data_IF_381415392335
#
_entry.id   IF_381415392335
#
_cell.length_a   1.000
_cell.length_b   1.000
_cell.length_c   1.000
_cell.angle_alpha   90.00
_cell.angle_beta   90.00
_cell.angle_gamma   90.00
#
_symmetry.space_group_name_H-M   'P 1'
#
loop_
_entity.id
_entity.type
_entity.pdbx_description
1 polymer ?
#
# COMPACT_ATOMS: atom_id res chain seq x y z
N UNK A 1 43.81 1.74 5.23
CA UNK A 1 42.83 0.69 4.71
C UNK A 1 41.06 0.74 5.14
N UNK A 2 40.59 1.24 6.28
CA UNK A 2 39.86 1.67 7.15
C UNK A 2 38.89 3.01 6.45
N UNK A 3 39.73 3.79 5.20
CA UNK A 3 38.66 4.79 4.94
C UNK A 3 38.21 4.64 2.89
N UNK A 4 38.72 3.08 2.58
CA UNK A 4 38.31 2.44 1.56
C UNK A 4 37.11 1.56 1.75
N UNK A 5 37.07 1.52 3.01
CA UNK A 5 35.86 0.20 3.35
C UNK A 5 34.39 1.57 3.42
N UNK A 6 34.66 2.73 4.29
CA UNK A 6 33.82 3.28 3.58
C UNK A 6 33.24 4.04 2.82
N UNK A 7 33.77 4.06 1.68
CA UNK A 7 33.30 4.47 0.23
C UNK A 7 32.71 3.42 -0.48
N UNK A 8 32.69 2.14 0.04
CA UNK A 8 32.21 0.95 -0.15
C UNK A 8 30.69 0.73 0.03
N UNK A 9 30.51 0.86 1.11
CA UNK A 9 28.84 1.11 1.62
C UNK A 9 28.23 2.80 1.26
N UNK A 10 29.02 3.45 0.89
CA UNK A 10 28.19 4.82 0.73
C UNK A 10 27.33 4.78 -0.49
N UNK A 11 27.55 4.35 -1.83
CA UNK A 11 27.30 3.68 -3.15
C UNK A 11 25.74 3.20 -3.00
N UNK A 12 25.90 1.87 -2.04
CA UNK A 12 24.79 0.95 -2.08
C UNK A 12 23.82 1.94 -1.40
N UNK A 13 24.14 2.60 -0.36
CA UNK A 13 23.37 3.19 1.08
C UNK A 13 22.43 4.56 0.30
N UNK A 14 23.38 5.01 -0.88
CA UNK A 14 22.68 6.24 -1.51
C UNK A 14 21.50 5.76 -2.85
N UNK A 15 21.96 4.65 -3.16
CA UNK A 15 20.91 3.97 -4.05
C UNK A 15 19.52 3.44 -3.46
N UNK A 16 20.04 2.64 -2.16
CA UNK A 16 18.76 1.96 -1.15
C UNK A 16 17.98 2.92 -0.93
N UNK A 17 18.39 4.13 -0.44
CA UNK A 17 17.55 5.50 -0.06
C UNK A 17 17.18 6.17 -1.47
N UNK A 18 17.52 6.61 -2.71
CA UNK A 18 16.46 6.72 -3.67
C UNK A 18 15.78 6.18 -3.72
N UNK A 19 16.07 4.67 -4.26
CA UNK A 19 15.14 3.54 -4.33
C UNK A 19 13.80 3.87 -3.80
N UNK A 20 14.01 3.59 -1.99
CA UNK A 20 12.72 3.82 -1.34
C UNK A 20 11.91 5.06 -1.45
N UNK A 21 12.88 6.29 -1.57
CA UNK A 21 11.83 7.71 -1.73
C UNK A 21 11.37 7.24 -3.32
N UNK A 22 11.60 7.12 -4.41
CA UNK A 22 10.92 6.88 -5.09
C UNK A 22 9.88 5.97 -5.03
N UNK A 23 9.87 4.77 -5.07
CA UNK A 23 8.73 3.75 -4.38
C UNK A 23 8.08 4.16 -3.23
N UNK A 24 8.35 4.76 -2.65
CA UNK A 24 7.57 5.29 -1.21
C UNK A 24 6.20 6.35 -2.08
N UNK A 25 7.02 7.56 -2.57
CA UNK A 25 6.46 8.64 -3.39
C UNK A 25 5.39 7.55 -4.53
N UNK A 26 5.57 6.80 -5.12
CA UNK A 26 4.96 6.34 -6.48
C UNK A 26 3.67 5.73 -5.45
N UNK A 27 4.33 4.56 -4.63
CA UNK A 27 2.59 3.69 -3.50
C UNK A 27 2.16 4.96 -3.05
N UNK A 28 2.44 6.20 -2.73
CA UNK A 28 1.82 7.18 -2.09
C UNK A 28 0.47 8.00 -3.02
N UNK A 29 1.00 8.00 -3.92
CA UNK A 29 0.62 8.47 -5.48
C UNK A 29 -0.49 7.53 -6.14
N UNK A 30 -0.34 6.38 -5.84
CA UNK A 30 -1.37 5.12 -6.26
C UNK A 30 -2.08 5.23 -5.48
N UNK A 31 -2.03 5.10 -4.06
CA UNK A 31 -3.35 4.62 -3.03
C UNK A 31 -3.81 6.05 -2.77
N UNK A 32 -3.66 7.34 -3.45
CA UNK A 32 -4.54 8.62 -3.24
C UNK A 32 -5.47 8.85 -4.56
N UNK A 33 -4.48 8.27 -5.49
CA UNK A 33 -5.51 8.46 -7.03
C UNK A 33 -5.95 7.05 -7.73
N UNK A 34 -5.53 5.97 -7.39
CA UNK A 34 -5.88 4.82 -7.76
C UNK A 34 -7.17 3.90 -6.78
N UNK A 35 -6.43 3.84 -5.57
CA UNK A 35 -7.05 3.56 -4.75
C UNK A 35 -8.28 4.05 -3.62
N UNK A 36 -8.41 5.01 -3.89
CA UNK A 36 -8.79 5.64 -2.90
C UNK A 36 -10.94 5.09 -2.67
N UNK A 37 -11.06 5.53 -4.09
CA UNK A 37 -12.99 5.19 -4.13
C UNK A 37 -13.08 4.37 -5.18
N UNK A 38 -11.88 4.23 -6.71
CA UNK A 38 -12.41 3.47 -7.64
C UNK A 38 -12.66 2.19 -7.64
N UNK A 39 -11.85 1.42 -6.07
CA UNK A 39 -12.60 0.20 -5.97
C UNK A 39 -12.97 0.11 -4.68
N UNK A 40 -13.79 0.67 -4.40
CA UNK A 40 -14.72 0.55 -2.97
C UNK A 40 -15.63 -1.19 -2.41
N UNK A 41 -16.01 -0.78 -3.63
CA UNK A 41 -16.96 -1.94 -4.42
C UNK A 41 -16.20 -3.64 -4.75
N UNK A 42 -14.62 -3.57 -4.80
CA UNK A 42 -14.39 -4.48 -4.87
C UNK A 42 -13.80 -5.93 -4.21
N UNK A 43 -13.63 -6.71 -4.14
CA UNK A 43 -13.37 -7.84 -3.28
C UNK A 43 -12.42 -7.27 -2.49
N UNK A 44 -12.08 -8.05 -1.14
CA UNK A 44 -10.78 -7.73 -0.70
C UNK A 44 -9.49 -8.35 -1.06
N UNK A 45 -9.65 -10.08 -1.84
CA UNK A 45 -8.98 -10.50 -2.32
C UNK A 45 -8.23 -9.78 -4.18
N UNK A 46 -9.07 -8.62 -4.79
CA UNK A 46 -8.90 -8.25 -5.90
C UNK A 46 -7.82 -6.97 -4.97
N UNK A 47 -8.09 -6.51 -4.51
CA UNK A 47 -7.85 -5.44 -3.70
C UNK A 47 -6.36 -6.24 -3.13
N UNK A 48 -5.84 -6.65 -2.65
CA UNK A 48 -4.72 -7.32 -2.43
C UNK A 48 -3.79 -7.88 -3.59
N UNK A 49 -4.25 -8.62 -4.32
CA UNK A 49 -3.69 -8.79 -5.88
C UNK A 49 -3.37 -7.58 -6.50
N UNK A 50 -4.64 -7.01 -7.16
CA UNK A 50 -4.22 -5.89 -7.75
C UNK A 50 -3.13 -5.20 -7.48
N UNK A 51 -3.26 -4.49 -6.02
CA UNK A 51 -1.92 -3.83 -5.19
C UNK A 51 -0.78 -4.33 -5.03
N UNK A 52 -0.81 -6.00 -5.19
CA UNK A 52 0.72 -6.41 -5.32
C UNK A 52 1.29 -6.25 -6.31
N UNK A 53 0.48 -6.35 -7.26
CA UNK A 53 0.57 -5.82 -8.55
C UNK A 53 1.66 -4.82 -9.00
N UNK A 54 0.85 -3.74 -8.62
CA UNK A 54 1.28 -2.55 -9.32
C UNK A 54 2.30 -2.00 -8.27
N UNK A 55 2.66 -2.58 -6.63
CA UNK A 55 3.44 -2.23 -6.09
C UNK A 55 4.70 -2.95 -6.51
N UNK A 56 4.63 -3.90 -6.75
CA UNK A 56 6.02 -5.15 -7.47
C UNK A 56 6.27 -4.54 -8.95
N UNK A 57 5.41 -4.02 -9.61
CA UNK A 57 5.54 -3.51 -10.41
C UNK A 57 6.57 -2.28 -10.62
N UNK A 58 6.04 -0.79 -10.18
CA UNK A 58 6.49 0.18 -9.50
C UNK A 58 7.99 -0.29 -8.69
N UNK A 59 8.24 -0.93 -7.87
CA UNK A 59 9.42 -1.15 -7.24
C UNK A 59 10.29 -1.57 -8.21
N UNK A 60 10.31 -2.97 -9.09
CA UNK A 60 11.01 -3.80 -10.03
C UNK A 60 11.33 -2.16 -11.06
N UNK A 61 10.56 -1.34 -11.31
CA UNK A 61 10.81 -0.52 -12.49
C UNK A 61 11.81 0.25 -12.11
N UNK A 62 11.43 1.00 -10.36
CA UNK A 62 12.64 2.07 -10.00
C UNK A 62 13.55 1.31 -9.45
N UNK A 63 13.83 0.21 -9.35
CA UNK A 63 15.04 -0.80 -9.19
C UNK A 63 15.92 -1.11 -9.82
N UNK A 64 15.46 -1.45 -11.27
CA UNK A 64 15.96 -1.41 -12.84
C UNK A 64 16.73 -0.19 -12.87
N UNK A 65 16.43 0.91 -12.86
CA UNK A 65 16.36 2.29 -13.45
C UNK A 65 16.97 2.96 -12.85
N UNK A 66 17.31 2.78 -11.64
CA UNK A 66 18.74 3.50 -10.73
C UNK A 66 19.90 2.46 -10.35
N UNK A 67 19.83 1.07 -10.78
CA UNK A 67 20.56 0.53 -10.49
C UNK A 67 21.51 0.25 -11.88
N UNK A 68 20.82 0.28 -12.82
CA UNK A 68 21.08 0.72 -14.65
C UNK A 68 21.25 1.88 -14.87
N UNK A 69 20.82 3.25 -14.11
CA UNK A 69 21.50 4.00 -14.51
C UNK A 69 23.18 4.33 -13.37
N UNK A 70 23.23 3.93 -12.25
CA UNK A 70 24.31 3.47 -11.54
C UNK A 70 25.66 3.16 -12.43
N UNK A 71 25.07 1.97 -12.88
CA UNK A 71 26.18 0.60 -13.56
C UNK A 71 27.13 1.90 -14.81
N UNK A 72 25.88 2.56 -15.80
CA UNK A 72 26.38 3.26 -17.01
C UNK A 72 27.06 4.13 -16.23
N UNK A 73 27.24 4.96 -15.48
CA UNK A 73 27.80 6.39 -14.50
C UNK A 73 28.83 5.99 -13.85
N UNK A 74 28.95 4.73 -13.18
CA UNK A 74 30.32 4.27 -12.31
C UNK A 74 31.25 3.01 -13.01
N UNK A 75 30.38 2.26 -14.16
CA UNK A 75 31.36 1.49 -14.71
C UNK A 75 31.66 1.44 -15.93
N UNK A 76 31.22 3.00 -17.24
CA UNK A 76 31.51 3.30 -18.31
C UNK A 76 30.88 1.93 -18.82
N UNK A 77 29.92 1.20 -18.40
CA UNK A 77 29.11 -0.04 -19.41
C UNK A 77 28.30 1.17 -20.50
N UNK A 78 27.73 0.21 -21.59
CA UNK A 78 26.86 0.73 -22.41
C UNK A 78 25.59 0.35 -21.71
N UNK A 79 24.26 1.09 -22.60
CA UNK A 79 23.10 1.13 -21.92
C UNK A 79 22.62 -0.16 -21.87
N UNK A 80 23.03 -1.57 -22.95
CA UNK A 80 22.34 -2.30 -23.09
C UNK A 80 23.09 -3.27 -21.64
N UNK A 81 24.25 -3.38 -21.62
CA UNK A 81 25.05 -3.81 -20.49
C UNK A 81 24.96 -4.01 -18.95
N UNK A 82 24.87 -2.01 -18.78
CA UNK A 82 23.79 -1.77 -17.62
C UNK A 82 22.55 -2.17 -17.11
N UNK A 83 21.96 -2.38 -18.29
CA UNK A 83 20.78 -3.11 -17.90
C UNK A 83 20.58 -4.47 -17.83
N UNK A 84 21.53 -5.17 -18.54
CA UNK A 84 22.09 -6.77 -18.30
C UNK A 84 22.66 -6.65 -16.66
N UNK A 85 23.51 -5.81 -16.39
CA UNK A 85 23.75 -6.41 -15.21
C UNK A 85 23.32 -5.80 -14.03
N UNK A 86 22.24 -5.05 -13.95
CA UNK A 86 21.25 -4.75 -12.89
C UNK A 86 20.04 -5.63 -12.87
N UNK A 87 20.09 -6.67 -13.75
CA UNK A 87 18.96 -7.81 -13.85
C UNK A 87 19.36 -8.95 -13.20
N UNK A 88 20.89 -9.07 -14.02
CA UNK A 88 21.67 -10.42 -14.02
C UNK A 88 22.80 -10.46 -12.84
N UNK A 89 23.39 -9.65 -12.69
CA UNK A 89 24.79 -9.66 -11.72
C UNK A 89 24.28 -9.11 -10.53
N UNK A 90 23.50 -8.01 -10.16
CA UNK A 90 22.72 -7.80 -9.13
C UNK A 90 21.75 -9.03 -8.44
N UNK A 91 21.55 -8.67 -7.52
CA UNK A 91 20.40 -9.73 -6.45
C UNK A 91 19.06 -9.22 -7.13
N UNK A 92 19.03 -8.63 -8.06
CA UNK A 92 17.50 -8.37 -8.61
C UNK A 92 16.14 -9.45 -8.33
N UNK A 93 16.57 -10.33 -8.78
CA UNK A 93 15.38 -11.47 -8.26
C UNK A 93 15.41 -11.75 -7.21
N UNK A 94 16.18 -11.67 -5.73
CA UNK A 94 16.12 -11.75 -4.64
C UNK A 94 15.31 -10.77 -3.91
N UNK A 95 16.06 -9.79 -4.34
CA UNK A 95 15.24 -8.33 -4.03
C UNK A 95 14.14 -8.29 -4.56
N UNK A 96 13.69 -8.55 -5.35
CA UNK A 96 12.15 -8.28 -5.85
C UNK A 96 11.22 -9.76 -5.44
N UNK A 97 11.98 -10.21 -4.66
CA UNK A 97 11.05 -11.42 -4.21
C UNK A 97 10.60 -11.41 -2.60
N UNK A 98 12.00 -10.41 -2.01
CA UNK A 98 11.64 -10.14 -0.94
C UNK A 98 10.80 -9.19 -0.74
N UNK A 99 10.87 -8.09 -1.09
CA UNK A 99 9.71 -6.40 -1.31
C UNK A 99 8.44 -7.21 -1.80
N UNK A 100 8.47 -7.95 -2.54
CA UNK A 100 6.90 -8.71 -2.88
C UNK A 100 6.40 -8.83 -1.85
N UNK A 101 6.75 -9.96 -0.96
CA UNK A 101 6.37 -10.44 -0.03
C UNK A 101 6.19 -9.56 1.48
N UNK A 102 7.30 -8.46 1.33
CA UNK A 102 6.75 -7.74 2.72
C UNK A 102 5.13 -6.83 1.75
N UNK A 103 5.48 -6.14 0.72
CA UNK A 103 4.47 -5.41 0.43
C UNK A 103 3.40 -5.97 0.47
N UNK A 104 3.04 -7.64 0.65
CA UNK A 104 1.92 -8.74 0.58
C UNK A 104 1.58 -8.32 2.12
N UNK A 105 2.37 -8.32 3.02
CA UNK A 105 2.57 -8.52 4.35
C UNK A 105 1.63 -6.84 5.28
N UNK A 106 2.40 -6.17 4.24
CA UNK A 106 2.47 -4.93 4.53
C UNK A 106 0.66 -4.48 4.01
N UNK A 107 0.27 -4.56 2.70
CA UNK A 107 -0.70 -4.35 2.57
C UNK A 107 -2.23 -5.09 3.34
N UNK A 108 -1.41 -6.20 3.86
CA UNK A 108 -2.54 -7.55 4.45
C UNK A 108 -3.00 -6.61 5.49
N UNK A 109 -1.70 -6.31 6.61
CA UNK A 109 -2.12 -5.17 7.26
C UNK A 109 -2.52 -3.98 7.71
N UNK A 110 -2.18 -3.22 6.46
CA UNK A 110 -2.95 -1.86 6.33
C UNK A 110 -4.58 -2.32 6.03
N UNK A 111 -4.91 -3.56 5.15
CA UNK A 111 -6.31 -3.63 5.21
C UNK A 111 -7.10 -4.09 6.09
N UNK A 112 -6.35 -4.93 6.95
CA UNK A 112 -7.08 -5.46 8.71
C UNK A 112 -7.09 -4.31 9.87
N UNK A 113 -6.17 -3.16 9.28
CA UNK A 113 -6.33 -1.89 9.76
C UNK A 113 -7.52 -1.34 10.06
N UNK A 114 -8.13 -0.81 8.85
CA UNK A 114 -9.50 -0.39 7.69
C UNK A 114 -10.34 -0.80 8.62
N UNK A 115 -10.51 -2.24 8.71
CA UNK A 115 -11.80 -3.01 9.54
C UNK A 115 -11.47 -2.51 11.08
N UNK A 116 -10.66 -2.36 12.06
CA UNK A 116 -10.65 -1.93 12.53
C UNK A 116 -10.76 -0.20 12.85
N UNK A 117 -11.19 0.19 14.47
CA UNK A 117 -11.32 1.38 14.93
C UNK A 117 -9.69 1.96 15.07
N UNK A 118 -9.00 3.29 15.00
CA UNK A 118 -7.77 3.92 15.36
C UNK A 118 -7.90 3.50 16.43
N UNK A 119 -6.52 2.91 17.34
CA UNK A 119 -6.32 2.32 17.97
C UNK A 119 -6.99 0.96 18.93
N UNK A 120 -7.88 0.12 17.98
CA UNK A 120 -8.33 -0.40 18.76
C UNK A 120 -7.31 -2.13 18.72
N UNK A 121 -6.36 -1.95 17.78
CA UNK A 121 -5.06 -2.90 16.78
C UNK A 121 -3.96 -2.41 18.42
N UNK A 122 -3.61 -1.49 18.47
CA UNK A 122 -2.56 -1.28 19.52
C UNK A 122 -3.32 -2.17 21.07
N UNK A 123 -4.74 -1.29 21.14
CA UNK A 123 -5.23 -2.18 22.83
C UNK A 123 -5.14 -3.76 22.39
N UNK A 124 -4.90 -4.16 21.43
CA UNK A 124 -5.60 -5.41 21.31
C UNK A 124 -4.03 -6.42 21.40
N UNK A 125 -3.27 -5.53 20.99
CA UNK A 125 -1.34 -6.64 21.11
C UNK A 125 -0.95 -5.92 22.56
N UNK A 126 -1.34 -5.02 22.60
CA UNK A 126 -0.98 -4.34 24.41
C UNK A 126 -1.97 -5.24 25.69
N UNK A 127 -2.95 -6.43 25.21
CA UNK A 127 -3.91 -6.50 26.21
C UNK A 127 -4.96 -5.79 26.93
N UNK A 128 -4.96 -4.58 26.63
CA UNK A 128 -6.03 -3.32 27.06
C UNK A 128 -7.35 -3.47 27.03
N UNK A 129 -7.43 -4.11 25.76
CA UNK A 129 -8.53 -4.78 24.89
C UNK A 129 -9.76 -5.02 26.21
N UNK A 130 -9.03 -5.98 27.23
CA UNK A 130 -9.76 -7.05 27.67
C UNK A 130 -10.18 -6.35 29.10
N UNK A 131 -9.26 -4.75 29.34
CA UNK A 131 -9.71 -4.01 30.74
C UNK A 131 -11.10 -2.96 30.53
N UNK A 132 -12.06 -3.10 31.34
CA UNK A 132 -13.27 -2.13 31.33
C UNK A 132 -12.73 -0.46 31.00
N UNK A 133 -12.37 0.25 30.23
CA UNK A 133 -12.30 1.28 30.14
C UNK A 133 -13.60 2.59 30.12
N UNK A 134 -13.66 3.43 30.69
CA UNK A 134 -14.54 4.38 30.65
C UNK A 134 -14.46 5.46 29.29
N UNK A 135 -15.86 5.39 28.72
CA UNK A 135 -15.68 5.99 27.10
C UNK A 135 -16.75 7.12 27.53
N UNK A 136 -16.23 8.27 26.88
CA UNK A 136 -17.30 9.57 26.55
C UNK A 136 -18.01 9.48 24.86
N UNK A 137 -18.98 9.09 24.58
CA UNK A 137 -19.59 8.31 23.17
C UNK A 137 -20.67 9.62 23.16
N UNK A 138 -20.51 10.13 21.48
CA UNK A 138 -21.68 10.77 21.20
C UNK A 138 -22.55 9.65 20.14
N UNK A 139 -24.04 9.59 20.49
CA UNK A 139 -25.01 8.49 19.73
C UNK A 139 -25.58 9.65 18.75
N UNK A 140 -25.16 9.33 17.56
CA UNK A 140 -26.27 10.45 16.23
C UNK A 140 -26.96 9.14 15.59
N UNK A 141 -28.24 9.11 15.70
CA UNK A 141 -29.05 8.81 15.00
C UNK A 141 -29.89 9.21 13.70
N UNK A 142 -29.77 8.96 12.50
CA UNK A 142 -30.15 8.87 11.18
C UNK A 142 -31.06 8.03 10.77
N UNK A 143 -32.06 8.49 10.45
CA UNK A 143 -33.14 7.78 9.79
C UNK A 143 -33.21 8.47 7.94
N UNK A 144 -33.95 7.74 7.33
CA UNK A 144 -34.21 7.93 6.27
C UNK A 144 -35.98 8.21 6.24
N UNK A 145 -36.53 9.25 6.02
CA UNK A 145 -37.57 9.08 5.80
C UNK A 145 -38.41 8.42 4.63
N UNK A 146 -39.54 7.60 4.98
CA UNK A 146 -40.20 6.57 4.29
C UNK A 146 -38.93 5.41 3.54
N UNK A 147 -38.50 5.15 4.40
CA UNK A 147 -37.52 4.20 3.91
C UNK A 147 -38.12 2.61 3.55
N UNK A 148 -38.74 2.59 4.29
CA UNK A 148 -39.98 1.57 3.87
C UNK A 148 -40.69 1.30 1.82
N UNK A 149 -40.77 2.31 2.04
CA UNK A 149 -41.63 2.78 0.97
C UNK A 149 -40.30 3.00 -0.29
N UNK A 150 -39.35 3.19 0.03
CA UNK A 150 -38.28 3.15 -0.86
C UNK A 150 -38.15 1.78 -1.04
N UNK A 151 -37.48 1.15 -0.22
CA UNK A 151 -37.59 -0.33 0.28
C UNK A 151 -38.15 -1.21 -0.78
N UNK A 152 -39.65 -0.90 -0.44
CA UNK A 152 -40.41 -1.80 -1.68
C UNK A 152 -40.44 -0.91 -2.94
N UNK A 153 -39.65 0.16 -3.59
CA UNK A 153 -39.78 0.54 -4.86
C UNK A 153 -38.79 0.13 -5.51
N UNK A 154 -37.45 0.28 -4.93
CA UNK A 154 -36.57 -0.16 -5.45
C UNK A 154 -36.14 -2.10 -5.38
N UNK A 155 -36.77 -2.20 -4.66
CA UNK A 155 -36.21 -4.25 -4.27
C UNK A 155 -34.99 -4.03 -3.45
N UNK A 156 -34.69 -5.21 -2.93
CA UNK A 156 -33.49 -5.55 -1.69
C UNK A 156 -32.56 -4.60 -2.41
N UNK A 157 -31.71 -5.57 -3.30
CA UNK A 157 -30.89 -5.20 -4.03
C UNK A 157 -30.30 -3.78 -3.89
N UNK A 158 -31.02 -3.03 -4.66
CA UNK A 158 -31.10 -1.93 -5.42
C UNK A 158 -30.98 -0.51 -4.08
N UNK A 159 -31.68 -1.51 -3.24
CA UNK A 159 -32.18 -0.54 -1.50
C UNK A 159 -30.66 -0.83 -0.71
N UNK A 160 -30.40 -1.55 -0.98
CA UNK A 160 -29.18 -1.67 -0.24
C UNK A 160 -28.11 -1.23 -0.63
N UNK A 161 -27.43 -0.99 -2.01
CA UNK A 161 -26.74 -0.11 -2.54
C UNK A 161 -27.14 1.11 -2.25
N UNK A 162 -28.18 1.33 -2.37
CA UNK A 162 -28.09 3.04 -2.12
C UNK A 162 -28.03 3.40 -0.68
N UNK A 163 -28.62 2.50 0.68
CA UNK A 163 -28.08 3.12 1.48
C UNK A 163 -26.07 2.89 1.48
N UNK A 164 -25.80 1.78 1.35
CA UNK A 164 -24.23 1.80 1.16
C UNK A 164 -23.39 3.17 0.71
N UNK A 165 -24.01 3.69 -0.65
CA UNK A 165 -23.25 4.81 -1.30
C UNK A 165 -24.57 5.93 -0.45
N UNK A 166 -25.05 5.97 0.09
CA UNK A 166 -25.87 6.96 1.15
C UNK A 166 -24.88 7.30 2.34
N UNK A 167 -24.98 6.45 3.03
CA UNK A 167 -24.32 6.58 4.28
C UNK A 167 -22.46 6.95 3.98
N UNK A 168 -21.91 6.55 2.76
CA UNK A 168 -20.52 6.70 2.59
C UNK A 168 -20.22 8.17 2.34
N UNK A 169 -21.45 8.87 1.79
CA UNK A 169 -21.44 9.94 1.63
C UNK A 169 -21.82 11.34 2.55
N UNK A 170 -22.18 10.68 3.63
CA UNK A 170 -22.43 11.36 4.63
C UNK A 170 -21.15 10.98 5.74
N UNK A 171 -20.21 9.93 5.86
CA UNK A 171 -18.76 9.72 6.21
C UNK A 171 -17.95 10.61 5.78
N UNK A 172 -17.73 10.86 4.41
CA UNK A 172 -16.75 11.72 3.67
C UNK A 172 -15.36 11.50 3.86
#
# INVERSE_FOLDING_TARGET
LHYIDKLDILGPTIRGMLIGFLVGTTIGLCEEFLFLDRFRKKSYLFLLLFRTIVYSTAIAFHELLINSASNFLTQNLSISESIYAAVYREHFPRDLSIITLVSIISIALLQIRRLHRPGDLIKYITGRYHLPEEVNKIFLFIDLKSSTAIAERLGNTVYSSFLIDYFHDMTG
#
